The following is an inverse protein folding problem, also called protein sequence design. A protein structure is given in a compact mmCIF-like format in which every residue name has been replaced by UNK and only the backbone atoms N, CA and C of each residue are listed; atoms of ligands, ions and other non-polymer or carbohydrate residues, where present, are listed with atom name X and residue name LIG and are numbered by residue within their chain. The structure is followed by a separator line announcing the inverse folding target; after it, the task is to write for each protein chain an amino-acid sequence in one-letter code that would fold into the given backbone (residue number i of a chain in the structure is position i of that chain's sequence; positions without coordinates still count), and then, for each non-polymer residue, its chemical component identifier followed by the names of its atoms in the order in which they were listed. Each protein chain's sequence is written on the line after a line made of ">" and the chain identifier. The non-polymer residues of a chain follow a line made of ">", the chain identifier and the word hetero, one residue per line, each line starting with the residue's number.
data_IF_260386109632
#
_entry.id   IF_260386109632
#
_cell.length_a   1.000
_cell.length_b   1.000
_cell.length_c   1.000
_cell.angle_alpha   90.00
_cell.angle_beta   90.00
_cell.angle_gamma   90.00
#
_symmetry.space_group_name_H-M   'P 1'
#
loop_
_entity.id
_entity.type
_entity.pdbx_description
1 polymer ?
#
# COMPACT_ATOMS: atom_id res chain seq x y z
N UNK A 1 5.94 14.64 -1.07
CA UNK A 1 4.08 14.59 -1.15
C UNK A 1 3.92 13.50 -0.79
N UNK A 2 2.63 13.06 0.38
CA UNK A 2 2.36 12.22 0.80
C UNK A 2 1.48 10.91 -0.28
N UNK A 3 1.98 9.92 -0.48
CA UNK A 3 0.71 8.87 -1.20
C UNK A 3 -0.20 8.38 -0.95
N UNK A 4 -0.12 8.37 0.16
CA UNK A 4 -1.26 7.94 1.34
C UNK A 4 -2.70 8.35 1.35
N UNK A 5 -3.78 7.35 1.72
CA UNK A 5 -5.24 8.40 1.57
C UNK A 5 -5.59 9.48 0.35
N UNK A 6 -4.77 9.10 -0.52
CA UNK A 6 -5.23 9.57 -1.79
C UNK A 6 -6.07 8.59 -2.65
N UNK A 7 -7.17 9.39 -3.51
CA UNK A 7 -8.05 8.19 -4.51
C UNK A 7 -7.28 8.22 -6.13
N UNK A 8 -7.29 6.29 -6.07
CA UNK A 8 -6.26 6.11 -7.35
C UNK A 8 -7.42 6.40 -8.28
N UNK A 9 -7.13 6.81 -9.78
CA UNK A 9 -8.18 6.72 -10.58
C UNK A 9 -6.86 6.21 -12.48
N UNK A 10 -7.96 5.22 -13.02
CA UNK A 10 -7.30 4.46 -14.24
C UNK A 10 -7.67 5.68 -15.17
N UNK A 11 -7.08 6.38 -15.76
CA UNK A 11 -8.17 7.00 -16.70
C UNK A 11 -9.15 7.89 -15.80
N UNK A 12 -10.41 7.94 -16.61
CA UNK A 12 -11.00 8.61 -15.59
C UNK A 12 -12.46 8.40 -14.53
N UNK A 13 -12.11 6.36 -14.66
CA UNK A 13 -12.82 5.74 -13.65
C UNK A 13 -11.80 5.81 -12.27
N UNK A 14 -12.99 5.54 -11.48
CA UNK A 14 -12.16 5.23 -10.32
C UNK A 14 -11.97 4.11 -9.68
N UNK A 15 -10.37 3.96 -9.42
CA UNK A 15 -9.47 2.44 -9.35
C UNK A 15 -9.68 1.82 -7.86
N UNK A 16 -9.42 2.91 -6.66
CA UNK A 16 -8.92 2.40 -5.45
C UNK A 16 -8.67 3.90 -4.59
N UNK A 17 -8.32 3.22 -3.59
CA UNK A 17 -7.32 4.12 -2.18
C UNK A 17 -6.09 4.04 -1.96
N UNK A 18 -5.12 5.05 -2.25
CA UNK A 18 -3.83 4.64 -1.56
C UNK A 18 -3.81 4.34 -0.47
N UNK A 19 -3.05 3.18 -0.02
CA UNK A 19 -2.70 2.80 1.72
C UNK A 19 -1.12 2.80 2.13
N UNK A 20 -0.47 2.35 1.68
CA UNK A 20 1.16 2.44 1.91
C UNK A 20 1.80 2.68 0.76
N UNK A 21 2.98 2.78 0.54
CA UNK A 21 4.33 2.08 -0.26
C UNK A 21 4.69 1.14 0.16
N UNK A 22 4.87 0.17 -1.08
CA UNK A 22 5.82 -0.99 -0.81
C UNK A 22 6.90 -1.61 -1.38
N UNK A 23 8.23 -0.83 -1.39
CA UNK A 23 9.03 -0.69 -2.48
C UNK A 23 9.04 0.49 -3.71
N UNK A 24 8.98 -0.18 -4.51
CA UNK A 24 8.55 0.29 -5.86
C UNK A 24 7.42 0.27 -6.45
N UNK A 25 5.95 -0.06 -5.09
CA UNK A 25 4.99 -0.49 -5.65
C UNK A 25 3.95 0.53 -4.86
N UNK A 26 2.45 1.10 -5.21
CA UNK A 26 2.06 1.95 -4.20
C UNK A 26 0.56 0.95 -4.09
N UNK A 27 0.93 0.77 -2.90
CA UNK A 27 -0.58 -0.43 -2.24
C UNK A 27 -2.00 0.59 -2.62
N UNK A 28 -2.89 -0.17 -3.30
CA UNK A 28 -4.01 0.37 -3.81
C UNK A 28 -5.07 -0.65 -3.16
N UNK A 29 -6.16 -0.08 -2.12
CA UNK A 29 -7.41 -0.98 -1.84
C UNK A 29 -8.45 -0.81 -2.95
N UNK A 30 -8.86 -1.64 -3.23
CA UNK A 30 -9.91 -2.08 -4.61
C UNK A 30 -10.80 -3.15 -3.91
N UNK A 31 -11.91 -2.14 -3.16
CA UNK A 31 -13.11 -3.04 -2.75
C UNK A 31 -12.15 -4.13 -1.23
N UNK A 32 -12.40 -5.68 -1.26
CA UNK A 32 -12.01 -6.41 -0.18
C UNK A 32 -10.27 -6.47 -0.55
N UNK A 33 -9.97 -5.95 -2.29
CA UNK A 33 -8.37 -6.92 -1.74
C UNK A 33 -7.07 -5.56 -1.94
N UNK A 34 -6.05 -6.08 -2.38
CA UNK A 34 -4.93 -5.22 -2.10
C UNK A 34 -4.19 -5.50 -3.21
N UNK A 35 -4.04 -3.89 -4.45
CA UNK A 35 -2.82 -4.23 -5.79
C UNK A 35 -1.87 -3.76 -5.40
N UNK A 36 -0.72 -4.42 -5.67
CA UNK A 36 0.33 -3.10 -5.64
C UNK A 36 0.61 -2.92 -6.85
N UNK A 37 0.60 -1.57 -7.04
CA UNK A 37 0.71 -0.87 -8.35
C UNK A 37 2.23 -0.20 -8.72
N UNK A 38 2.52 -0.38 -9.43
CA UNK A 38 3.79 -0.33 -10.02
C UNK A 38 3.98 1.17 -10.06
N UNK A 39 4.88 1.84 -9.54
CA UNK A 39 5.35 3.42 -9.28
C UNK A 39 5.53 3.97 -10.40
N UNK A 40 6.05 3.19 -11.61
CA UNK A 40 6.33 3.38 -12.92
C UNK A 40 5.20 3.72 -13.64
N UNK A 41 3.84 3.20 -13.17
CA UNK A 41 2.55 3.16 -13.79
C UNK A 41 2.11 4.52 -13.55
N UNK A 42 2.35 4.93 -12.20
CA UNK A 42 1.95 6.99 -12.09
C UNK A 42 2.13 7.79 -12.93
N UNK A 43 0.86 8.59 -13.59
CA UNK A 43 1.43 9.25 -14.52
C UNK A 43 0.89 10.42 -14.08
N UNK A 44 0.27 11.04 -12.56
CA UNK A 44 0.32 12.60 -12.43
C UNK A 44 0.08 12.12 -10.88
N UNK A 45 0.31 12.88 -9.96
CA UNK A 45 -0.58 12.94 -8.65
C UNK A 45 -0.74 14.87 -8.22
N UNK A 46 -2.00 15.07 -8.66
CA UNK A 46 -2.72 16.18 -8.44
C UNK A 46 -3.80 16.17 -7.85
N UNK A 47 -4.29 17.13 -6.94
CA UNK A 47 -5.47 17.22 -6.23
C UNK A 47 -5.83 16.34 -5.22
N UNK A 48 -5.04 15.47 -5.02
CA UNK A 48 -5.06 14.73 -3.50
C UNK A 48 -5.66 13.18 -4.44
N UNK A 49 -5.39 13.07 -5.76
CA UNK A 49 -5.44 12.20 -6.85
C UNK A 49 -4.11 11.52 -7.55
N UNK A 50 -4.14 10.06 -7.50
CA UNK A 50 -3.22 10.01 -7.99
C UNK A 50 -3.93 8.86 -9.25
N UNK A 51 -3.21 9.78 -10.46
CA UNK A 51 -3.76 8.60 -12.10
C UNK A 51 -2.42 7.84 -12.47
N UNK A 52 -3.13 6.73 -12.67
CA UNK A 52 -2.31 5.63 -13.27
C UNK A 52 -2.86 5.28 -14.46
N UNK A 53 -1.66 4.37 -14.99
CA UNK A 53 -1.76 3.82 -16.38
C UNK A 53 -1.78 2.68 -16.63
N UNK A 54 -1.67 1.86 -17.29
CA UNK A 54 -1.93 0.37 -17.56
C UNK A 54 -0.23 -0.14 -16.89
N UNK A 55 -0.59 -1.10 -16.25
CA UNK A 55 0.23 -2.47 -15.55
C UNK A 55 -0.56 -3.66 -15.32
N UNK A 56 0.00 -5.01 -15.47
CA UNK A 56 0.01 -6.16 -14.81
C UNK A 56 -0.62 -6.22 -13.66
N UNK A 57 -2.04 -6.11 -14.18
CA UNK A 57 -3.01 -7.02 -13.02
C UNK A 57 -3.14 -7.97 -11.93
N UNK A 58 -2.37 -9.31 -13.02
CA UNK A 58 -2.13 -10.30 -12.12
C UNK A 58 -0.86 -9.97 -11.01
N UNK A 59 0.16 -9.71 -11.71
CA UNK A 59 1.40 -9.16 -10.86
C UNK A 59 1.10 -8.31 -9.20
N UNK A 60 0.19 -7.63 -10.06
CA UNK A 60 -0.36 -6.28 -8.81
C UNK A 60 -0.71 -7.34 -7.90
N UNK A 61 -1.99 -8.00 -8.25
CA UNK A 61 -2.07 -9.22 -7.19
C UNK A 61 -1.70 -9.54 -6.33
N UNK A 62 -0.76 -10.36 -6.96
CA UNK A 62 0.54 -11.27 -6.30
C UNK A 62 1.37 -10.66 -4.94
N UNK A 63 2.10 -9.22 -5.60
CA UNK A 63 2.38 -8.42 -4.97
C UNK A 63 1.78 -8.34 -4.05
N UNK A 64 0.42 -7.47 -4.28
CA UNK A 64 -0.25 -6.77 -2.92
C UNK A 64 -0.88 -7.76 -1.83
N UNK A 65 -0.83 -9.27 -2.19
CA UNK A 65 -1.24 -10.51 -1.33
C UNK A 65 0.07 -10.69 -0.23
N UNK A 66 1.23 -10.94 -1.07
CA UNK A 66 2.39 -11.03 -0.56
C UNK A 66 2.51 -9.46 0.56
N UNK A 67 2.55 -8.78 0.44
CA UNK A 67 2.03 -7.15 1.10
C UNK A 67 1.48 -7.63 1.89
N UNK A 68 0.19 -8.40 2.05
CA UNK A 68 -0.91 -8.46 3.15
C UNK A 68 -0.26 -9.84 3.87
N UNK A 69 0.44 -10.72 3.32
CA UNK A 69 1.19 -11.68 4.48
C UNK A 69 2.37 -11.27 5.31
N UNK A 70 3.21 -10.07 4.71
CA UNK A 70 4.49 -9.36 5.59
C UNK A 70 3.55 -8.51 6.36
N UNK A 71 2.29 -7.91 5.80
CA UNK A 71 1.64 -7.27 7.24
C UNK A 71 1.09 -7.69 8.36
N UNK A 72 1.02 -8.69 8.21
CA UNK A 72 0.21 -9.31 8.96
C UNK A 72 0.77 -10.45 9.87
N UNK A 73 1.94 -10.42 9.64
CA UNK A 73 3.08 -11.14 10.58
C UNK A 73 3.07 -10.71 12.08
N UNK A 74 2.81 -11.01 13.35
CA UNK A 74 2.46 -11.15 14.25
C UNK A 74 4.02 -10.78 14.85
N UNK A 75 4.45 -9.39 15.27
CA UNK A 75 5.93 -8.61 15.69
C UNK A 75 6.10 -9.50 16.91
N UNK A 76 7.12 -10.22 17.04
CA UNK A 76 7.94 -10.77 17.78
C UNK A 76 8.56 -10.12 19.55
N UNK A 77 8.37 -11.32 20.30
CA UNK A 77 8.35 -10.19 21.57
C UNK A 77 10.10 -9.71 21.92
N UNK A 78 11.08 -9.90 20.90
CA UNK A 78 11.99 -9.08 20.71
C UNK A 78 11.83 -8.01 20.30
N UNK A 79 10.90 -7.58 18.87
CA UNK A 79 10.70 -6.44 18.22
C UNK A 79 9.68 -5.95 19.12
N UNK A 80 8.30 -5.96 19.88
CA UNK A 80 8.13 -5.60 20.94
C UNK A 80 8.48 -4.75 21.91
N UNK A 81 9.67 -5.76 22.59
CA UNK A 81 10.48 -4.64 23.44
C UNK A 81 11.26 -3.94 23.12
N UNK A 82 11.78 -3.96 21.52
CA UNK A 82 12.64 -2.53 20.94
C UNK A 82 11.72 -1.58 20.58
N UNK A 83 10.18 -2.04 21.13
CA UNK A 83 9.42 -0.80 20.46
C UNK A 83 9.27 0.11 21.80
N UNK A 84 9.48 -0.42 22.86
CA UNK A 84 8.97 -0.46 24.32
C UNK A 84 7.85 -0.63 24.92
N UNK A 85 7.45 -1.74 24.62
CA UNK A 85 6.40 -2.27 25.05
C UNK A 85 6.99 -3.30 25.74
N UNK A 86 6.64 -2.68 27.28
CA UNK A 86 6.66 -3.89 28.20
C UNK A 86 8.12 -2.99 29.33
N UNK A 87 7.91 -1.38 29.56
CA UNK A 87 8.65 -1.13 30.44
C UNK A 87 7.27 -1.37 31.32
N UNK A 88 6.94 -2.02 32.05
CA UNK A 88 6.22 -1.71 33.64
C UNK A 88 6.92 -0.61 34.83
N UNK A 89 6.56 0.65 34.39
CA UNK A 89 6.60 1.63 35.58
C UNK A 89 6.76 1.13 36.96
N UNK A 90 7.59 0.00 37.61
CA UNK A 90 7.86 -0.33 38.97
C UNK A 90 7.60 0.78 40.20
#
# INVERSE_FOLDING_TARGET
>A
MDLICMYVFRGEESFGESIDVYGNYLIVKVGSEFLAVPRKSIKSVEDGKIIIGDFDEEEARKVGIKWVEEKSKPVTLEELKSYGFGEEEG
#
